data_IF_493012900497
#
_entry.id   IF_493012900497
#
_cell.length_a   1.000
_cell.length_b   1.000
_cell.length_c   1.000
_cell.angle_alpha   90.00
_cell.angle_beta   90.00
_cell.angle_gamma   90.00
#
_symmetry.space_group_name_H-M   'P 1'
#
loop_
_entity.id
_entity.type
_entity.pdbx_description
1 polymer ?
#
# COMPACT_ATOMS: atom_id res chain seq x y z
N UNK A 1 -14.82 26.09 -36.04
CA UNK A 1 -14.62 27.76 -36.00
C UNK A 1 -13.26 27.83 -35.19
N UNK A 2 -12.55 29.23 -35.37
CA UNK A 2 -10.96 28.96 -34.94
C UNK A 2 -11.12 29.11 -32.91
N UNK A 3 -12.35 29.60 -32.68
CA UNK A 3 -12.80 29.79 -31.26
C UNK A 3 -12.80 28.28 -30.76
N UNK A 4 -13.66 27.29 -31.63
CA UNK A 4 -13.99 26.26 -30.87
C UNK A 4 -12.70 25.24 -30.85
N UNK A 5 -12.07 25.63 -31.82
CA UNK A 5 -10.59 24.89 -32.20
C UNK A 5 -9.47 25.11 -30.78
N UNK A 6 -9.50 26.38 -30.63
CA UNK A 6 -9.06 26.89 -29.44
C UNK A 6 -9.45 26.33 -27.93
N UNK A 7 -10.08 26.62 -28.07
CA UNK A 7 -11.33 25.76 -27.02
C UNK A 7 -11.20 24.21 -26.67
N UNK A 8 -10.89 23.63 -27.47
CA UNK A 8 -10.72 22.41 -27.66
C UNK A 8 -9.10 22.02 -27.65
N UNK A 9 -8.41 22.70 -28.11
CA UNK A 9 -6.45 22.55 -27.40
C UNK A 9 -6.38 23.29 -25.74
N UNK A 10 -7.03 23.93 -25.36
CA UNK A 10 -7.23 24.46 -24.22
C UNK A 10 -7.61 23.22 -23.08
N UNK A 11 -8.57 22.81 -23.73
CA UNK A 11 -9.42 21.52 -22.62
C UNK A 11 -8.24 20.76 -22.80
N UNK A 12 -7.66 20.15 -24.00
CA UNK A 12 -6.55 19.14 -23.88
C UNK A 12 -5.53 19.51 -23.33
N UNK A 13 -5.08 19.92 -23.09
CA UNK A 13 -4.09 21.06 -22.37
C UNK A 13 -3.95 20.68 -20.83
N UNK A 14 -5.15 21.19 -20.50
CA UNK A 14 -5.73 21.19 -19.31
C UNK A 14 -5.39 19.80 -18.54
N UNK A 15 -6.26 18.86 -19.97
CA UNK A 15 -6.45 17.56 -19.23
C UNK A 15 -5.09 16.50 -19.38
N UNK A 16 -4.16 17.25 -20.56
CA UNK A 16 -2.44 16.67 -19.95
C UNK A 16 -1.69 17.65 -18.80
N UNK A 17 -1.81 18.48 -18.54
CA UNK A 17 -1.59 18.89 -17.56
C UNK A 17 -1.98 18.42 -15.54
N UNK A 18 -3.21 18.57 -15.50
CA UNK A 18 -3.75 16.94 -15.20
C UNK A 18 -2.78 16.04 -14.45
N UNK A 19 -3.33 15.10 -15.75
CA UNK A 19 -2.48 13.75 -15.81
C UNK A 19 -1.10 13.83 -15.41
N UNK A 20 -0.43 14.92 -15.59
CA UNK A 20 0.99 15.36 -15.39
C UNK A 20 1.03 15.56 -13.76
N UNK A 21 0.63 16.25 -13.17
CA UNK A 21 -0.11 16.28 -11.34
C UNK A 21 -0.10 15.08 -10.77
N UNK A 22 -1.35 14.61 -11.23
CA UNK A 22 -1.23 12.96 -10.94
C UNK A 22 -0.11 12.38 -10.54
N UNK A 23 0.38 12.29 -11.93
CA UNK A 23 1.72 11.48 -11.48
C UNK A 23 2.62 12.13 -11.13
N UNK A 24 2.86 13.01 -11.08
CA UNK A 24 3.95 14.06 -9.79
C UNK A 24 3.47 13.73 -8.13
N UNK A 25 2.51 13.50 -7.85
CA UNK A 25 1.31 13.48 -6.60
C UNK A 25 1.74 11.85 -6.43
N UNK A 26 1.88 11.13 -7.62
CA UNK A 26 1.94 9.57 -6.62
C UNK A 26 3.53 9.14 -6.56
N UNK A 27 4.36 9.75 -7.49
CA UNK A 27 5.80 9.85 -6.80
C UNK A 27 6.07 10.04 -5.87
N UNK A 28 5.78 11.47 -5.60
CA UNK A 28 5.72 11.72 -4.27
C UNK A 28 5.17 11.12 -2.57
N UNK A 29 4.19 10.92 -2.88
CA UNK A 29 3.46 9.73 -2.01
C UNK A 29 4.23 8.27 -2.07
N UNK A 30 4.77 7.41 -3.15
CA UNK A 30 5.64 6.67 -2.70
C UNK A 30 6.80 7.05 -2.43
N UNK A 31 7.83 8.38 -2.39
CA UNK A 31 9.03 8.45 -2.01
C UNK A 31 8.74 8.42 -0.68
N UNK A 32 7.53 9.55 -0.38
CA UNK A 32 7.39 9.49 1.26
C UNK A 32 7.26 7.98 1.90
N UNK A 33 6.77 7.53 1.31
CA UNK A 33 6.10 5.72 1.85
C UNK A 33 7.63 4.64 2.15
N UNK A 34 8.13 4.89 1.30
CA UNK A 34 9.36 4.39 1.30
C UNK A 34 10.40 4.96 2.03
N UNK A 35 10.31 6.02 2.42
CA UNK A 35 11.19 6.40 3.30
C UNK A 35 10.98 6.38 4.57
N UNK A 36 9.50 6.73 4.59
CA UNK A 36 9.10 5.98 6.18
C UNK A 36 9.25 4.26 6.49
N UNK A 37 9.08 3.54 5.85
CA UNK A 37 9.40 2.45 5.47
C UNK A 37 11.19 2.03 6.22
N UNK A 38 11.80 2.83 5.37
CA UNK A 38 13.63 2.13 6.21
C UNK A 38 13.91 2.73 7.48
N UNK A 39 12.90 4.17 8.12
CA UNK A 39 13.02 5.05 9.09
C UNK A 39 12.18 4.20 10.18
N UNK A 40 10.73 3.41 10.06
CA UNK A 40 10.34 3.38 10.57
C UNK A 40 9.58 1.64 10.59
N UNK A 41 9.40 1.05 11.57
CA UNK A 41 8.68 -0.31 11.15
C UNK A 41 7.24 0.14 11.27
N UNK A 42 6.82 1.48 11.90
CA UNK A 42 5.50 1.88 12.34
C UNK A 42 4.56 1.86 11.21
N UNK A 43 4.73 2.06 10.03
CA UNK A 43 4.64 1.91 8.39
C UNK A 43 3.79 0.76 7.76
N UNK A 44 4.85 -0.25 7.50
CA UNK A 44 4.44 -1.36 7.65
C UNK A 44 3.35 -2.17 8.68
N UNK A 45 3.61 -1.71 10.02
CA UNK A 45 3.21 -2.42 10.80
C UNK A 45 1.45 -1.63 10.66
N UNK A 46 1.49 -0.63 10.16
CA UNK A 46 -0.38 0.56 9.92
C UNK A 46 -0.61 -0.24 9.08
N UNK A 47 -0.30 -0.38 7.95
CA UNK A 47 -0.79 -1.14 6.98
C UNK A 47 -1.21 -2.48 7.12
N UNK A 48 -0.70 -3.16 7.51
CA UNK A 48 -1.13 -4.20 7.68
C UNK A 48 -2.12 -4.63 8.73
N UNK A 49 -2.18 -3.84 9.91
CA UNK A 49 -3.17 -3.63 10.93
C UNK A 49 -4.53 -2.61 10.22
N UNK A 50 -4.37 -1.84 9.64
CA UNK A 50 -5.18 -1.30 8.46
C UNK A 50 -6.37 -2.57 7.76
N UNK A 51 -4.97 -3.36 7.06
CA UNK A 51 -5.99 -4.12 5.92
C UNK A 51 -6.75 -5.47 6.84
N UNK A 52 -6.01 -5.34 8.02
CA UNK A 52 -6.63 -6.50 8.79
C UNK A 52 -8.03 -6.22 9.53
N UNK A 53 -8.17 -4.93 9.65
CA UNK A 53 -8.85 -4.45 10.15
C UNK A 53 -10.20 -4.42 9.39
N UNK A 54 -10.36 -4.22 7.84
CA UNK A 54 -11.41 -4.13 7.06
C UNK A 54 -11.99 -5.66 6.51
N UNK A 55 -11.15 -6.92 7.15
CA UNK A 55 -11.15 -8.00 6.99
C UNK A 55 -12.30 -8.95 7.49
N UNK A 56 -13.15 -9.89 7.61
CA UNK A 56 -13.73 -10.43 8.75
C UNK A 56 -12.97 -11.76 9.14
N UNK A 57 -13.11 -11.95 10.00
CA UNK A 57 -12.27 -13.36 11.41
C UNK A 57 -12.12 -14.25 10.33
N UNK A 58 -10.67 -14.95 10.37
CA UNK A 58 -10.63 -16.10 9.87
C UNK A 58 -10.08 -16.91 10.34
N UNK A 59 -9.61 -18.51 10.01
CA UNK A 59 -9.31 -19.39 10.75
C UNK A 59 -7.87 -19.20 10.61
N UNK A 60 -7.03 -18.85 10.10
CA UNK A 60 -5.55 -18.91 9.97
C UNK A 60 -5.68 -17.36 9.20
N UNK A 61 -4.24 -16.69 9.42
CA UNK A 61 -4.02 -16.02 8.89
C UNK A 61 -2.09 -15.85 8.57
N UNK A 62 -1.63 -15.46 7.17
CA UNK A 62 0.20 -15.97 7.10
C UNK A 62 -0.10 -14.16 6.10
N UNK A 63 1.29 -13.55 6.81
CA UNK A 63 1.40 -12.09 6.85
C UNK A 63 2.98 -12.41 6.00
N UNK A 64 3.29 -12.43 4.92
CA UNK A 64 4.70 -12.33 3.90
C UNK A 64 5.21 -10.55 3.97
N UNK A 65 6.31 -11.01 4.58
CA UNK A 65 7.21 -9.14 4.60
C UNK A 65 8.25 -9.55 3.87
N UNK A 66 8.88 -8.16 3.78
CA UNK A 66 10.55 -8.93 2.90
C UNK A 66 11.52 -8.85 4.39
N UNK A 67 12.80 -8.93 4.19
CA UNK A 67 13.37 -9.56 5.85
C UNK A 67 13.59 -7.87 5.84
N UNK A 68 14.19 -6.73 5.28
CA UNK A 68 14.17 -5.41 5.61
C UNK A 68 13.07 -5.08 6.42
N UNK A 69 11.82 -5.10 6.17
CA UNK A 69 10.85 -4.63 6.59
C UNK A 69 10.12 -5.60 7.98
N UNK A 70 10.75 -6.65 8.14
CA UNK A 70 10.93 -7.64 9.00
C UNK A 70 11.87 -7.22 9.77
N UNK A 71 13.10 -6.37 9.74
CA UNK A 71 14.47 -6.30 10.46
C UNK A 71 14.07 -4.96 11.23
N UNK A 72 12.97 -3.95 10.68
CA UNK A 72 12.66 -2.85 10.88
C UNK A 72 11.61 -2.99 11.91
N UNK A 73 10.64 -3.60 11.84
CA UNK A 73 9.49 -4.08 12.67
C UNK A 73 9.90 -4.75 13.81
N UNK A 74 9.83 -4.43 15.05
CA UNK A 74 10.34 -5.22 16.48
C UNK A 74 9.43 -6.62 15.99
N UNK A 75 10.11 -7.63 16.23
CA UNK A 75 10.11 -8.75 17.10
C UNK A 75 9.32 -8.83 18.01
N UNK A 76 8.32 -9.53 18.48
CA UNK A 76 7.37 -8.87 19.78
C UNK A 76 6.43 -7.84 20.17
N UNK A 77 6.60 -7.34 19.38
CA UNK A 77 5.34 -6.11 19.96
C UNK A 77 4.22 -6.62 20.01
N UNK A 78 3.65 -6.53 21.27
CA UNK A 78 3.04 -7.69 21.75
C UNK A 78 1.28 -6.89 21.33
N UNK A 79 1.06 -5.09 21.37
CA UNK A 79 0.04 -4.27 20.79
C UNK A 79 -0.32 -4.75 19.32
N UNK A 80 0.57 -4.24 18.73
CA UNK A 80 0.80 -5.20 16.81
C UNK A 80 0.03 -6.16 16.94
N UNK A 81 1.07 -7.26 17.78
CA UNK A 81 0.29 -8.86 17.61
C UNK A 81 -1.25 -8.97 17.98
N UNK A 82 -1.86 -8.21 19.06
CA UNK A 82 -2.97 -8.13 19.62
C UNK A 82 -3.93 -7.38 18.62
N UNK A 83 -3.41 -6.61 17.69
CA UNK A 83 -4.56 -6.21 16.41
C UNK A 83 -4.61 -6.83 16.10
N UNK A 84 -3.44 -7.61 15.33
CA UNK A 84 -3.84 -8.89 14.81
C UNK A 84 -4.18 -10.41 14.95
N UNK A 85 -5.15 -10.29 16.29
CA UNK A 85 -5.84 -11.17 16.88
C UNK A 85 -7.50 -10.94 16.47
N UNK A 86 -7.35 -9.82 16.04
CA UNK A 86 -8.92 -9.36 15.69
C UNK A 86 -9.62 -9.87 14.21
N UNK A 87 -7.75 -10.36 13.72
CA UNK A 87 -8.12 -10.83 12.29
C UNK A 87 -8.75 -12.64 12.29
N UNK A 88 -7.50 -13.07 13.29
CA UNK A 88 -7.59 -14.49 13.45
C UNK A 88 -6.38 -14.48 14.90
N UNK A 89 -6.95 -15.76 15.43
CA UNK A 89 -5.61 -16.24 16.21
C UNK A 89 -4.86 -17.13 16.00
N UNK A 90 -4.88 -17.36 14.79
CA UNK A 90 -3.88 -18.11 14.15
C UNK A 90 -3.23 -17.25 13.00
N UNK A 91 -2.20 -16.22 13.67
CA UNK A 91 -1.55 -15.41 12.44
C UNK A 91 0.08 -15.72 12.85
N UNK A 92 0.88 -15.64 11.80
CA UNK A 92 1.87 -15.97 11.08
C UNK A 92 2.45 -14.71 10.52
N UNK A 93 3.52 -14.38 10.63
CA UNK A 93 4.55 -13.63 9.99
C UNK A 93 5.73 -14.41 9.34
N UNK A 94 6.02 -14.10 8.35
CA UNK A 94 6.68 -14.75 7.41
C UNK A 94 7.32 -13.84 6.84
N UNK A 95 9.30 -14.27 6.57
CA UNK A 95 10.09 -13.25 6.10
C UNK A 95 10.61 -14.51 4.87
N UNK A 96 10.40 -12.94 3.89
CA UNK A 96 10.59 -13.02 2.47
C UNK A 96 12.50 -13.06 2.26
N UNK A 97 13.32 -13.83 1.68
CA UNK A 97 14.52 -13.35 1.54
C UNK A 97 15.28 -12.45 0.40
N UNK A 98 14.27 -12.80 -0.70
CA UNK A 98 14.34 -12.00 -2.02
C UNK A 98 13.46 -11.28 -2.25
N UNK A 99 12.91 -10.38 -1.42
CA UNK A 99 11.87 -9.41 -1.84
C UNK A 99 12.21 -7.92 -1.69
N UNK A 100 11.77 -6.95 -2.17
CA UNK A 100 12.40 -5.69 -1.81
C UNK A 100 11.60 -5.22 -0.83
N UNK A 101 11.98 -4.10 -0.29
CA UNK A 101 11.06 -3.39 0.98
C UNK A 101 9.95 -2.62 0.84
N UNK A 102 8.73 -2.92 1.18
CA UNK A 102 7.59 -2.59 1.36
C UNK A 102 7.02 -3.80 0.30
N UNK A 103 7.34 -4.88 0.47
CA UNK A 103 6.87 -6.07 -0.07
C UNK A 103 5.82 -6.71 0.98
N UNK A 104 4.49 -7.01 0.44
CA UNK A 104 3.77 -7.60 1.92
C UNK A 104 2.66 -7.88 1.01
N UNK A 105 2.38 -9.28 1.61
CA UNK A 105 1.36 -10.11 0.77
C UNK A 105 0.47 -10.80 2.46
N UNK A 106 -1.14 -10.67 2.26
CA UNK A 106 -1.39 -11.13 3.51
C UNK A 106 -2.08 -12.43 3.14
N UNK A 107 -1.88 -13.73 3.14
CA UNK A 107 -2.14 -14.94 2.97
C UNK A 107 -3.75 -15.23 3.74
N UNK A 108 -4.75 -15.43 3.22
CA UNK A 108 -5.92 -16.24 3.75
C UNK A 108 -6.75 -17.25 3.33
N UNK A 109 -7.12 -18.26 4.20
CA UNK A 109 -8.08 -19.22 4.16
C UNK A 109 -8.39 -19.13 2.23
N UNK A 110 -9.32 -18.03 2.25
CA UNK A 110 -10.31 -17.46 1.18
C UNK A 110 -10.09 -17.08 -0.30
N UNK A 111 -8.42 -15.54 0.04
CA UNK A 111 -7.93 -14.87 -0.56
C UNK A 111 -6.60 -14.96 -0.45
N UNK A 112 -5.84 -13.83 -0.97
CA UNK A 112 -4.52 -13.39 -0.79
C UNK A 112 -4.93 -11.94 -1.30
N UNK A 113 -4.16 -11.21 -0.35
CA UNK A 113 -4.26 -9.51 -0.72
C UNK A 113 -2.97 -9.13 -0.62
N UNK A 114 -2.87 -8.42 -1.59
CA UNK A 114 -1.43 -7.80 -1.93
C UNK A 114 -1.65 -6.48 -1.71
N UNK A 115 -0.50 -6.27 -0.59
CA UNK A 115 -0.45 -4.89 0.93
C UNK A 115 0.98 -4.27 -0.03
N UNK A 116 1.43 -4.75 -0.75
CA UNK A 116 2.83 -3.82 -1.31
C UNK A 116 2.66 -2.60 -1.61
N UNK A 117 3.45 -1.99 -1.60
CA UNK A 117 3.76 -0.54 -1.50
C UNK A 117 3.71 -0.18 -2.84
N UNK A 118 3.57 -0.90 -4.26
CA UNK A 118 3.28 -0.80 -5.35
C UNK A 118 1.84 -1.11 -5.85
N UNK A 119 1.48 -2.07 -4.91
CA UNK A 119 0.06 -2.22 -5.20
C UNK A 119 -1.03 -0.79 -4.52
N UNK A 120 -0.43 -0.49 -3.60
CA UNK A 120 -1.19 1.02 -2.67
C UNK A 120 -1.18 1.86 -3.76
N UNK A 121 0.19 2.28 -4.03
CA UNK A 121 0.25 3.47 -5.69
C UNK A 121 -0.96 2.93 -6.70
N UNK A 122 -0.60 2.31 -7.04
CA UNK A 122 -1.36 1.40 -8.53
C UNK A 122 -2.77 2.10 -7.95
N UNK A 123 -3.36 1.22 -6.75
CA UNK A 123 -4.96 1.53 -6.63
C UNK A 123 -5.08 3.53 -5.98
N UNK A 124 -3.87 4.31 -5.58
CA UNK A 124 -4.34 5.66 -5.38
C UNK A 124 -4.32 6.10 -6.66
N UNK A 125 -3.20 5.89 -7.96
CA UNK A 125 -3.71 6.25 -9.54
C UNK A 125 -5.18 6.08 -9.46
N UNK A 126 -5.22 5.14 -9.54
CA UNK A 126 -6.75 4.89 -10.03
C UNK A 126 -7.82 5.61 -9.80
N UNK A 127 -7.51 5.36 -8.26
CA UNK A 127 -8.70 6.51 -7.34
C UNK A 127 -8.82 7.93 -7.91
N UNK A 128 -7.73 8.69 -8.47
CA UNK A 128 -7.29 9.79 -8.95
C UNK A 128 -7.64 9.82 -9.92
N UNK A 129 -7.69 8.95 -11.17
CA UNK A 129 -7.93 8.82 -12.53
C UNK A 129 -9.78 8.60 -12.23
N UNK A 130 -10.61 8.00 -10.88
CA UNK A 130 -11.69 8.45 -11.49
C UNK A 130 -12.30 9.39 -10.85
N UNK A 131 -11.65 10.42 -9.93
CA UNK A 131 -12.20 11.33 -9.20
C UNK A 131 -12.90 12.64 -9.82
#
# INVERSE_FOLDING_TARGET
SCIEGMEQKKKELLEKYLDELKDIAVAIAEKVIRVSLRTSGETMKYMIASAAGELEKKEWAKVYVSKHDMDVMIEGDVEFLNTLSDLSSNVKIIKMENEEQGTCILELPDEIVDLSVNTQMANIRELLDNA
#
